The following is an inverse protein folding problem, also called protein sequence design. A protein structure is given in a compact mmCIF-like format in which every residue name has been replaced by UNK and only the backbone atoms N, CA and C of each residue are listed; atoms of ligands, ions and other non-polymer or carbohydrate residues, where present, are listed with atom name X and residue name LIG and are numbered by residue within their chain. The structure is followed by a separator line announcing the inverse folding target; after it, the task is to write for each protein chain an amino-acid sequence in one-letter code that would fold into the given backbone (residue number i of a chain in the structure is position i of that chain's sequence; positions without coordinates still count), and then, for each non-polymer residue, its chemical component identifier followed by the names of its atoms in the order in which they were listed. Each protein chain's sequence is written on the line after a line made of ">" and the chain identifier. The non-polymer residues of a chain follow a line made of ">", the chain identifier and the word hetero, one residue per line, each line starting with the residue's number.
data_IF_321428690396
#
_entry.id   IF_321428690396
#
_cell.length_a   1.000
_cell.length_b   1.000
_cell.length_c   1.000
_cell.angle_alpha   90.00
_cell.angle_beta   90.00
_cell.angle_gamma   90.00
#
_symmetry.space_group_name_H-M   'P 1'
#
loop_
_entity.id
_entity.type
_entity.pdbx_description
1 polymer ?
#
# COMPACT_ATOMS: atom_id res chain seq x y z
N UNK A 1 23.89 -12.74 -37.42
CA UNK A 1 22.09 -13.48 -36.60
C UNK A 1 22.05 -12.92 -35.25
N UNK A 2 21.25 -11.47 -35.29
CA UNK A 2 20.66 -10.82 -34.31
C UNK A 2 19.26 -11.24 -33.87
N UNK A 3 19.39 -12.42 -32.39
CA UNK A 3 18.38 -12.80 -32.06
C UNK A 3 17.39 -11.98 -31.50
N UNK A 4 16.58 -11.36 -31.67
CA UNK A 4 15.66 -10.53 -31.27
C UNK A 4 14.71 -11.10 -29.65
N UNK A 5 15.19 -10.55 -28.97
CA UNK A 5 14.72 -10.96 -27.70
C UNK A 5 13.06 -10.83 -27.18
N UNK A 6 12.31 -11.16 -27.88
CA UNK A 6 10.58 -10.78 -28.00
C UNK A 6 10.53 -11.30 -26.87
N UNK A 7 10.68 -10.00 -25.87
CA UNK A 7 9.85 -10.00 -24.83
C UNK A 7 8.12 -9.69 -25.17
N UNK A 8 7.22 -10.47 -24.00
CA UNK A 8 6.14 -11.01 -24.39
C UNK A 8 5.29 -9.56 -24.26
N UNK A 9 4.33 -9.25 -25.04
CA UNK A 9 3.62 -8.09 -25.26
C UNK A 9 2.69 -8.37 -23.67
N UNK A 10 3.03 -7.09 -22.82
CA UNK A 10 2.49 -6.98 -21.68
C UNK A 10 0.98 -6.04 -21.88
N UNK A 11 0.12 -6.84 -22.31
CA UNK A 11 -1.31 -5.92 -22.52
C UNK A 11 -1.41 -5.48 -20.54
N UNK A 12 -1.28 -4.06 -21.27
CA UNK A 12 -1.62 -3.26 -20.53
C UNK A 12 -3.35 -2.91 -19.90
N UNK A 13 -3.79 -3.82 -19.22
CA UNK A 13 -5.04 -3.72 -18.65
C UNK A 13 -5.54 -2.55 -17.74
N UNK A 14 -5.66 -1.81 -17.94
CA UNK A 14 -6.34 -0.62 -17.69
C UNK A 14 -7.40 -0.88 -16.39
N UNK A 15 -6.11 -0.56 -15.41
CA UNK A 15 -6.67 -0.71 -13.89
C UNK A 15 -7.13 0.46 -13.01
N UNK A 16 -8.19 0.92 -12.98
CA UNK A 16 -8.85 1.59 -11.96
C UNK A 16 -8.18 0.53 -10.99
N UNK A 17 -8.92 1.30 -9.63
CA UNK A 17 -8.29 1.13 -8.29
C UNK A 17 -8.58 -0.51 -7.56
N UNK A 18 -9.44 -1.43 -8.89
CA UNK A 18 -9.55 -2.81 -8.78
C UNK A 18 -8.78 -3.60 -9.07
N UNK A 19 -7.52 -3.70 -8.95
CA UNK A 19 -6.31 -4.35 -8.83
C UNK A 19 -6.12 -5.41 -7.44
N UNK A 20 -6.61 -4.61 -6.48
CA UNK A 20 -6.68 -5.20 -5.05
C UNK A 20 -8.06 -5.28 -4.48
N UNK A 21 -8.72 -6.36 -3.68
CA UNK A 21 -9.83 -6.03 -3.25
C UNK A 21 -9.95 -5.25 -1.80
N UNK A 22 -10.92 -4.51 -1.73
CA UNK A 22 -11.42 -4.03 -0.29
C UNK A 22 -10.74 -4.54 0.96
N UNK A 23 -10.81 -5.96 0.87
CA UNK A 23 -10.33 -6.21 2.29
C UNK A 23 -8.76 -6.36 2.53
N UNK A 24 -8.44 -6.84 1.08
CA UNK A 24 -6.81 -7.07 1.36
C UNK A 24 -6.11 -5.40 1.56
N UNK A 25 -6.42 -4.42 1.00
CA UNK A 25 -6.03 -3.49 1.02
C UNK A 25 -6.24 -2.64 2.59
N UNK A 26 -7.32 -3.07 3.06
CA UNK A 26 -8.06 -2.71 4.26
C UNK A 26 -6.97 -3.36 5.26
N UNK A 27 -6.73 -4.66 4.67
CA UNK A 27 -5.76 -5.45 5.95
C UNK A 27 -4.69 -4.82 6.00
N UNK A 28 -4.04 -4.86 4.80
CA UNK A 28 -2.36 -4.08 4.33
C UNK A 28 -3.00 -2.40 5.49
N UNK A 29 -3.41 -1.58 5.39
CA UNK A 29 -3.90 -0.13 6.36
C UNK A 29 -3.79 -1.06 7.93
N UNK A 30 -4.51 -1.67 8.16
CA UNK A 30 -4.04 -2.41 9.37
C UNK A 30 -2.95 -2.73 10.03
N UNK A 31 -2.18 -3.48 9.20
CA UNK A 31 -1.08 -4.05 9.53
C UNK A 31 0.31 -3.16 9.50
N UNK A 32 -0.14 -2.21 9.23
CA UNK A 32 0.68 -0.95 9.37
C UNK A 32 0.60 -0.07 9.95
N UNK A 33 -0.33 -0.15 10.67
CA UNK A 33 -1.11 0.76 11.51
C UNK A 33 -1.52 2.09 11.59
N UNK A 34 -2.38 2.02 9.99
CA UNK A 34 -3.00 2.98 9.84
C UNK A 34 -2.27 4.19 9.30
N UNK A 35 -1.32 4.21 9.05
CA UNK A 35 0.32 5.05 8.54
C UNK A 35 1.01 5.23 7.74
N UNK A 36 1.74 6.43 7.39
CA UNK A 36 2.72 5.85 6.24
C UNK A 36 3.87 5.48 6.72
N UNK A 37 4.47 3.76 6.27
CA UNK A 37 5.87 3.43 6.86
C UNK A 37 6.50 4.03 6.35
N UNK A 38 6.46 5.12 5.76
CA UNK A 38 7.72 5.97 5.61
C UNK A 38 7.95 7.26 6.29
N UNK A 39 6.98 8.49 6.53
CA UNK A 39 6.62 9.42 7.06
C UNK A 39 5.98 9.58 8.62
N UNK A 40 5.47 8.22 8.97
CA UNK A 40 4.59 8.37 9.76
C UNK A 40 3.64 8.71 10.14
N UNK A 41 3.54 9.98 8.68
CA UNK A 41 1.48 10.66 9.07
C UNK A 41 0.71 9.57 8.49
N UNK A 42 -0.47 9.54 9.25
CA UNK A 42 -2.03 8.60 9.82
C UNK A 42 -2.99 9.01 9.27
N UNK A 43 -4.33 8.65 9.75
CA UNK A 43 -5.37 9.07 9.42
C UNK A 43 -5.85 10.00 9.98
N UNK A 44 -4.95 9.88 11.15
CA UNK A 44 -5.06 11.31 12.19
C UNK A 44 -4.75 12.79 11.96
N UNK A 45 -3.45 12.60 11.09
CA UNK A 45 -3.13 13.83 10.68
C UNK A 45 -3.79 14.55 9.26
N UNK A 46 -5.35 13.73 8.75
CA UNK A 46 -5.99 13.53 7.97
C UNK A 46 -5.80 13.77 6.40
N UNK A 47 -3.85 12.40 6.62
CA UNK A 47 -3.75 11.83 4.95
C UNK A 47 -4.32 11.39 4.44
N UNK A 48 -4.75 11.11 3.57
CA UNK A 48 -5.36 9.94 2.04
C UNK A 48 -4.10 8.90 2.05
N UNK A 49 -4.30 7.48 2.91
CA UNK A 49 -3.51 6.77 2.35
C UNK A 49 -3.53 5.50 1.19
N UNK A 50 -2.84 4.93 0.30
CA UNK A 50 -2.88 4.51 -0.39
C UNK A 50 -1.69 3.38 -0.25
N UNK A 51 -2.01 2.28 -1.31
CA UNK A 51 -0.55 1.83 -1.13
C UNK A 51 0.59 1.79 -2.24
N UNK A 52 1.49 1.01 -1.69
CA UNK A 52 3.00 1.60 -2.39
C UNK A 52 3.58 0.50 -2.51
N UNK A 53 4.37 0.14 -4.12
CA UNK A 53 4.63 -1.51 -4.23
C UNK A 53 5.93 -0.89 -4.11
N UNK A 54 6.94 -2.34 -2.85
CA UNK A 54 8.52 -2.03 -2.83
C UNK A 54 9.18 -1.73 -3.82
N UNK A 55 8.81 -3.03 -4.71
CA UNK A 55 9.43 -3.42 -6.05
C UNK A 55 8.40 -3.12 -6.78
N UNK A 56 8.59 -1.72 -7.83
CA UNK A 56 7.52 -1.11 -8.38
C UNK A 56 6.72 -1.98 -9.54
N UNK A 57 5.96 -1.47 -9.36
CA UNK A 57 5.01 -2.45 -10.71
C UNK A 57 5.82 -2.68 -11.78
N UNK A 58 5.81 -0.99 -12.21
CA UNK A 58 7.14 -0.78 -13.66
C UNK A 58 8.04 -1.86 -13.83
N UNK A 59 8.80 -2.26 -12.76
CA UNK A 59 9.87 -2.58 -12.64
C UNK A 59 9.24 -4.54 -12.49
N UNK A 60 8.11 -4.64 -12.37
CA UNK A 60 7.83 -6.01 -12.25
C UNK A 60 7.60 -6.43 -10.59
N UNK A 61 7.05 -5.78 -9.70
CA UNK A 61 6.79 -5.44 -8.49
C UNK A 61 5.08 -6.82 -8.81
N UNK A 62 5.12 -7.66 -7.93
CA UNK A 62 3.59 -8.32 -7.55
C UNK A 62 2.80 -7.40 -6.46
N UNK A 63 1.44 -7.88 -6.86
CA UNK A 63 0.42 -7.19 -5.73
C UNK A 63 0.84 -8.38 -4.68
N UNK A 64 1.72 -9.10 -4.33
CA UNK A 64 1.89 -10.13 -3.29
C UNK A 64 1.50 -9.51 -1.85
N UNK A 65 1.09 -9.33 -0.71
CA UNK A 65 1.40 -8.39 0.33
C UNK A 65 2.53 -7.93 1.47
N UNK A 66 3.12 -9.04 0.84
CA UNK A 66 4.90 -8.83 0.96
C UNK A 66 5.36 -8.20 0.20
N UNK A 67 5.13 -7.44 -1.07
CA UNK A 67 5.65 -6.42 -1.97
C UNK A 67 4.80 -5.43 -1.76
N UNK A 68 3.65 -5.00 -0.70
CA UNK A 68 2.64 -4.01 -0.67
C UNK A 68 2.88 -3.53 0.59
N UNK A 69 3.04 -1.75 1.05
CA UNK A 69 2.64 -1.07 1.96
C UNK A 69 1.82 0.10 2.50
N UNK A 70 1.66 0.06 3.26
CA UNK A 70 0.51 1.58 3.53
C UNK A 70 1.39 3.09 2.97
N UNK A 71 0.68 3.79 2.68
CA UNK A 71 1.85 4.87 1.78
C UNK A 71 0.59 5.93 2.03
N UNK A 72 1.41 7.15 2.61
CA UNK A 72 0.50 8.63 2.16
C UNK A 72 0.23 9.23 0.96
N UNK A 73 -0.36 9.83 0.05
CA UNK A 73 -0.82 10.28 -0.92
C UNK A 73 1.38 10.98 -2.07
N UNK A 74 1.41 11.86 -0.60
CA UNK A 74 2.79 12.48 -0.71
C UNK A 74 4.07 11.61 -1.23
N UNK A 75 4.20 10.73 0.39
CA UNK A 75 4.78 10.00 -0.21
C UNK A 75 5.08 8.82 -1.34
N UNK A 76 4.11 8.45 -1.74
CA UNK A 76 3.70 8.03 -2.91
C UNK A 76 4.00 8.26 -4.49
N UNK A 77 3.54 9.53 -4.44
CA UNK A 77 3.67 10.34 -5.69
C UNK A 77 5.17 11.08 -5.68
N UNK A 78 5.57 11.01 -4.57
CA UNK A 78 6.92 11.74 -4.12
C UNK A 78 8.08 10.70 -5.05
N UNK A 79 7.82 9.03 -4.50
CA UNK A 79 8.89 7.74 -4.44
C UNK A 79 8.72 7.78 -5.94
N UNK A 80 7.42 7.64 -6.59
CA UNK A 80 7.34 7.20 -7.98
C UNK A 80 7.77 5.56 -8.34
N UNK A 81 8.70 5.65 -9.34
CA UNK A 81 9.55 4.59 -9.60
C UNK A 81 10.56 4.21 -9.14
N UNK A 82 11.37 5.19 -7.86
CA UNK A 82 12.50 5.00 -7.03
C UNK A 82 12.42 3.54 -6.57
N UNK A 83 13.91 3.26 -6.07
CA UNK A 83 14.14 1.90 -5.40
C UNK A 83 13.69 2.51 -3.68
N UNK A 84 13.47 1.85 -3.05
CA UNK A 84 12.92 1.97 -1.44
C UNK A 84 13.83 2.68 -0.76
N UNK A 85 15.44 2.22 -1.20
CA UNK A 85 16.38 2.66 -0.20
C UNK A 85 16.83 3.92 -1.06
N UNK A 86 16.53 3.86 -2.10
CA UNK A 86 16.88 5.52 -2.81
C UNK A 86 15.94 6.32 -2.17
N UNK A 87 14.78 6.17 -1.73
CA UNK A 87 13.46 6.73 -1.32
C UNK A 87 13.52 7.26 0.00
N UNK A 88 14.18 6.11 0.90
CA UNK A 88 14.62 6.27 2.47
C UNK A 88 15.44 7.48 2.33
N UNK A 89 16.56 7.88 1.75
CA UNK A 89 17.44 9.02 1.84
C UNK A 89 17.09 10.35 1.86
N UNK A 90 15.54 10.31 0.48
CA UNK A 90 15.14 11.70 0.19
C UNK A 90 14.46 12.05 1.46
N UNK A 91 13.74 10.72 2.24
CA UNK A 91 12.26 10.41 3.55
C UNK A 91 13.30 11.12 4.53
N UNK A 92 14.35 10.63 5.33
CA UNK A 92 14.96 11.24 6.20
C UNK A 92 15.19 12.51 6.00
N UNK A 93 15.35 13.37 4.94
CA UNK A 93 15.94 14.38 5.04
C UNK A 93 14.54 15.51 4.93
N UNK A 94 13.39 15.08 4.95
CA UNK A 94 12.72 15.81 5.54
C UNK A 94 11.58 15.54 6.58
N UNK A 95 11.74 14.42 7.41
CA UNK A 95 11.36 14.37 8.68
C UNK A 95 12.25 14.57 9.80
N UNK A 96 11.02 15.11 11.00
CA UNK A 96 12.15 15.45 11.73
C UNK A 96 12.26 14.76 12.50
N UNK A 97 13.65 14.24 13.10
CA UNK A 97 14.46 13.89 14.46
C UNK A 97 15.02 12.96 13.73
N UNK A 98 15.67 11.59 15.00
CA UNK A 98 16.90 10.96 14.26
C UNK A 98 16.98 9.34 13.11
N UNK A 99 15.73 9.70 12.39
CA UNK A 99 15.32 8.77 11.35
C UNK A 99 16.39 8.77 10.45
N UNK A 100 17.15 7.91 10.37
CA UNK A 100 18.33 7.82 9.53
C UNK A 100 17.84 6.87 8.27
N UNK A 101 18.01 7.04 7.19
CA UNK A 101 17.47 5.97 5.99
C UNK A 101 17.75 4.65 5.94
N UNK A 102 18.20 3.70 6.73
CA UNK A 102 18.43 2.74 7.27
C UNK A 102 17.70 2.00 8.59
N UNK A 103 16.87 3.14 9.37
CA UNK A 103 16.04 3.13 10.14
C UNK A 103 14.62 2.69 9.75
N UNK A 104 14.34 3.81 8.69
CA UNK A 104 13.21 3.64 7.85
C UNK A 104 13.11 2.70 7.01
N UNK A 105 13.97 1.91 6.23
CA UNK A 105 14.21 1.16 5.19
C UNK A 105 14.03 -0.20 6.36
N UNK A 106 14.69 -0.79 7.14
CA UNK A 106 14.50 -1.43 8.31
C UNK A 106 12.83 -1.30 8.43
N UNK A 107 12.62 -0.25 8.78
CA UNK A 107 10.83 -0.61 9.42
C UNK A 107 10.23 -0.39 8.33
N UNK A 108 10.54 -0.17 7.02
CA UNK A 108 9.72 -0.95 5.92
C UNK A 108 9.11 -2.28 5.58
N UNK A 109 10.43 -2.80 5.36
CA UNK A 109 10.83 -3.90 5.05
C UNK A 109 10.05 -4.94 6.53
N UNK A 110 10.32 -4.12 7.44
CA UNK A 110 9.33 -5.13 8.69
C UNK A 110 8.00 -5.18 8.71
N UNK A 111 7.21 -4.58 8.42
CA UNK A 111 6.26 -3.92 8.29
C UNK A 111 5.42 -5.27 7.12
N UNK A 112 6.17 -4.93 5.68
CA UNK A 112 5.97 -5.79 4.69
C UNK A 112 5.92 -7.31 5.09
N UNK A 113 6.72 -7.73 5.94
CA UNK A 113 7.00 -9.32 6.56
C UNK A 113 5.89 -9.61 7.31
N UNK A 114 5.28 -8.53 8.38
CA UNK A 114 4.32 -8.96 8.75
C UNK A 114 3.33 -10.08 8.36
N UNK A 115 2.71 -11.03 9.27
CA UNK A 115 1.71 -11.84 8.88
C UNK A 115 0.17 -11.24 8.54
N UNK A 116 -0.51 -11.03 7.81
CA UNK A 116 -1.79 -10.17 6.89
C UNK A 116 -2.96 -10.70 7.92
N UNK A 117 -3.20 -12.01 7.87
CA UNK A 117 -4.23 -13.14 8.54
C UNK A 117 -4.69 -12.70 9.33
N UNK A 118 -4.44 -11.85 10.49
CA UNK A 118 -5.59 -11.20 11.74
C UNK A 118 -5.87 -10.03 10.99
N UNK A 119 -5.12 -9.08 10.37
CA UNK A 119 -5.94 -8.02 9.21
C UNK A 119 -6.75 -8.18 8.52
N UNK A 120 -6.70 -9.34 7.92
CA UNK A 120 -7.84 -9.58 6.97
C UNK A 120 -9.11 -10.12 7.39
N UNK A 121 -8.98 -10.69 8.95
CA UNK A 121 -10.16 -10.65 9.82
C UNK A 121 -11.18 -9.59 10.00
N UNK A 122 -10.17 -8.86 10.89
CA UNK A 122 -10.11 -7.17 11.37
C UNK A 122 -11.06 -6.32 10.02
N UNK A 123 -10.34 -6.70 8.84
CA UNK A 123 -10.95 -6.11 8.06
C UNK A 123 -12.04 -6.33 7.54
N UNK A 124 -12.66 -7.56 7.14
CA UNK A 124 -14.03 -8.53 6.81
C UNK A 124 -15.00 -7.94 7.90
N UNK A 125 -14.40 -8.11 8.95
CA UNK A 125 -15.48 -7.88 10.15
C UNK A 125 -15.52 -6.28 10.38
N UNK A 126 -14.98 -5.00 9.93
CA UNK A 126 -15.26 -3.52 10.03
C UNK A 126 -15.98 -3.25 8.79
N UNK A 127 -15.82 -4.05 7.44
CA UNK A 127 -16.34 -3.77 6.20
C UNK A 127 -17.84 -4.09 6.52
N UNK A 128 -18.03 -5.51 6.98
CA UNK A 128 -18.96 -5.78 7.53
C UNK A 128 -20.24 -5.16 8.57
N UNK A 129 -19.42 -4.00 9.58
CA UNK A 129 -19.92 -3.78 10.23
C UNK A 129 -20.36 -1.83 9.85
N UNK A 130 -19.39 -1.67 8.73
CA UNK A 130 -19.64 -0.11 8.31
C UNK A 130 -20.76 -0.24 7.47
N UNK A 131 -21.68 -0.97 7.20
CA UNK A 131 -23.21 -1.51 6.77
C UNK A 131 -23.57 -0.27 5.39
N UNK A 132 -24.26 -0.14 4.80
CA UNK A 132 -24.20 0.63 3.55
C UNK A 132 -25.72 1.59 3.97
N UNK A 133 -26.27 2.32 3.94
CA UNK A 133 -27.46 2.93 4.07
C UNK A 133 -28.47 2.08 3.22
N UNK A 134 -28.01 1.47 1.35
CA UNK A 134 -28.71 1.27 0.64
C UNK A 134 -28.70 -0.20 0.95
N UNK A 135 -27.92 -0.90 2.45
CA UNK A 135 -28.69 -2.18 2.90
C UNK A 135 -29.87 -1.69 4.60
N UNK A 136 -29.99 -1.09 4.15
CA UNK A 136 -31.05 -0.78 5.39
C UNK A 136 -32.25 -0.12 4.81
N UNK A 137 -32.52 0.62 3.23
CA UNK A 137 -33.41 1.40 2.90
C UNK A 137 -33.87 0.15 2.62
N UNK A 138 -33.41 -0.97 1.78
CA UNK A 138 -34.30 -2.24 0.88
C UNK A 138 -34.29 -3.13 2.13
N UNK A 139 -34.70 -3.06 3.30
CA UNK A 139 -34.58 -4.25 4.33
C UNK A 139 -36.57 -3.83 5.23
N UNK A 140 -36.37 -2.74 4.63
CA UNK A 140 -37.40 -2.16 5.25
C UNK A 140 -39.13 -2.37 4.95
N UNK A 141 -39.01 -3.07 3.18
CA UNK A 141 -39.95 -2.93 2.40
C UNK A 141 -40.98 -4.41 2.82
N UNK A 142 -41.62 -4.23 4.09
CA UNK A 142 -42.69 -5.59 3.91
C UNK A 142 -44.04 -4.53 4.67
#
# INVERSE_FOLDING_TARGET
>A
MENMDKRPDRKAKNHGENWITQVKRLAIYLRDGLACVYCGSSVEDGVKLTLDHLKPYSKGGSNHESNLVTCCMKCNSSRGNRSVRSFCQSVAGYINGDATPQKIESHVRNCSKRVLKPHLIEAKELIARRGSCAKVIYSNGE
#
